data_IF_699936605259
#
_entry.id   IF_699936605259
#
_cell.length_a   1.000
_cell.length_b   1.000
_cell.length_c   1.000
_cell.angle_alpha   90.00
_cell.angle_beta   90.00
_cell.angle_gamma   90.00
#
_symmetry.space_group_name_H-M   'P 1'
#
loop_
_entity.id
_entity.type
_entity.pdbx_description
1 polymer ?
#
# COMPACT_ATOMS: atom_id res chain seq x y z
N UNK A 1 -16.17 13.53 29.60
CA UNK A 1 -16.61 12.64 29.00
C UNK A 1 -17.16 13.10 27.80
N UNK A 2 -17.85 14.41 27.47
CA UNK A 2 -18.30 15.31 26.96
C UNK A 2 -17.62 15.09 25.30
N UNK A 3 -16.27 15.65 25.57
CA UNK A 3 -15.41 16.22 24.57
C UNK A 3 -15.20 14.87 22.84
N UNK A 4 -15.33 13.20 24.01
CA UNK A 4 -15.14 12.59 23.46
C UNK A 4 -16.02 12.25 21.53
N UNK A 5 -17.69 12.58 22.38
CA UNK A 5 -18.77 12.65 21.57
C UNK A 5 -18.77 13.50 20.17
N UNK A 6 -18.30 14.93 20.59
CA UNK A 6 -18.08 15.52 19.39
C UNK A 6 -16.74 15.63 18.65
N UNK A 7 -15.47 15.24 19.33
CA UNK A 7 -14.50 14.74 18.41
C UNK A 7 -15.09 13.24 17.30
N UNK A 8 -15.64 11.58 18.03
CA UNK A 8 -16.24 10.95 17.50
C UNK A 8 -17.22 11.58 16.20
N UNK A 9 -18.27 12.43 16.06
CA UNK A 9 -19.04 12.91 15.18
C UNK A 9 -18.49 13.72 14.30
N UNK A 10 -17.04 14.55 14.56
CA UNK A 10 -16.21 15.05 14.08
C UNK A 10 -15.38 14.11 13.23
N UNK A 11 -15.10 13.00 13.64
CA UNK A 11 -14.03 12.28 13.00
C UNK A 11 -15.00 11.43 12.08
N UNK A 12 -16.43 10.80 12.05
CA UNK A 12 -17.36 10.28 11.29
C UNK A 12 -17.59 11.08 10.36
N UNK A 13 -18.12 12.34 10.44
CA UNK A 13 -17.54 13.28 9.07
C UNK A 13 -16.74 13.70 8.45
N UNK A 14 -15.74 13.31 9.30
CA UNK A 14 -13.99 13.86 8.06
C UNK A 14 -13.21 12.63 7.80
N UNK A 15 -13.95 11.39 8.01
CA UNK A 15 -13.24 10.06 7.58
C UNK A 15 -14.07 9.68 6.85
N UNK A 16 -14.61 9.98 5.39
CA UNK A 16 -15.23 9.83 4.35
C UNK A 16 -14.40 8.62 3.52
N UNK A 17 -13.03 8.95 3.51
CA UNK A 17 -12.02 7.77 2.36
C UNK A 17 -10.94 6.99 3.40
N UNK A 18 -10.88 6.10 2.87
CA UNK A 18 -9.74 5.26 3.25
C UNK A 18 -8.51 5.52 3.15
N UNK A 19 -7.43 5.74 4.08
CA UNK A 19 -5.84 5.81 3.72
C UNK A 19 -5.42 4.62 3.74
N UNK A 20 -4.32 4.43 2.36
CA UNK A 20 -3.50 3.74 1.72
C UNK A 20 -1.89 4.46 1.97
N UNK A 21 -1.28 3.46 2.58
CA UNK A 21 0.06 4.37 2.67
C UNK A 21 0.53 4.11 1.73
N UNK A 22 1.90 4.68 1.39
CA UNK A 22 2.77 4.44 0.30
C UNK A 22 4.36 4.63 0.72
N UNK A 23 4.58 3.36 0.66
CA UNK A 23 6.23 3.39 1.00
C UNK A 23 6.80 3.08 -0.02
N UNK A 24 7.48 4.37 -0.42
CA UNK A 24 8.73 4.96 -1.28
C UNK A 24 9.57 4.20 -1.13
N UNK A 25 10.90 3.04 -1.56
CA UNK A 25 11.74 2.46 -1.66
C UNK A 25 12.57 3.22 -2.60
N UNK A 26 11.83 3.69 -3.62
CA UNK A 26 12.75 3.64 -4.86
C UNK A 26 12.58 5.31 -5.95
N UNK A 27 11.70 6.02 -5.09
CA UNK A 27 11.25 7.40 -5.31
C UNK A 27 11.04 7.62 -6.54
N UNK A 28 9.89 6.49 -6.57
CA UNK A 28 8.97 6.34 -7.72
C UNK A 28 7.65 7.30 -7.52
N UNK A 29 7.32 7.26 -6.54
CA UNK A 29 5.87 8.10 -6.36
C UNK A 29 5.69 9.41 -7.09
N UNK A 30 6.42 10.24 -7.31
CA UNK A 30 6.59 11.49 -8.15
C UNK A 30 6.07 11.44 -9.39
N UNK A 31 6.35 9.84 -9.96
CA UNK A 31 6.43 9.38 -11.00
C UNK A 31 4.43 8.77 -11.94
N UNK A 32 4.66 8.14 -10.46
CA UNK A 32 2.99 7.10 -10.41
C UNK A 32 1.96 7.52 -10.17
N UNK A 33 2.12 8.88 -9.04
CA UNK A 33 1.42 9.59 -8.67
C UNK A 33 -0.54 9.70 -9.14
N UNK A 34 -0.20 10.63 -10.33
CA UNK A 34 -0.91 10.79 -10.71
C UNK A 34 -2.30 10.00 -11.51
N UNK A 35 -1.10 8.44 -11.95
CA UNK A 35 -2.19 7.38 -12.34
C UNK A 35 -2.67 6.49 -11.04
N UNK A 36 -2.19 6.54 -10.03
CA UNK A 36 -2.70 6.02 -9.14
C UNK A 36 -4.24 6.77 -8.36
N UNK A 37 -3.99 8.18 -8.38
CA UNK A 37 -5.05 9.02 -8.01
C UNK A 37 -6.11 9.07 -9.22
N UNK A 38 -5.54 8.98 -10.42
CA UNK A 38 -7.07 8.67 -11.37
C UNK A 38 -7.26 7.75 -11.43
N UNK A 39 -7.29 6.53 -10.54
CA UNK A 39 -8.42 5.37 -10.52
C UNK A 39 -9.07 5.88 -9.02
N UNK A 40 -9.23 6.88 -8.71
CA UNK A 40 -9.82 6.91 -7.13
C UNK A 40 -11.26 7.80 -7.98
N UNK A 41 -12.27 7.72 -7.04
CA UNK A 41 -12.73 6.55 -6.01
C UNK A 41 -12.27 5.05 -6.56
N UNK A 42 -12.28 4.24 -6.16
CA UNK A 42 -12.37 2.65 -6.32
C UNK A 42 -14.07 2.48 -6.84
N UNK A 43 -13.99 1.82 -7.71
CA UNK A 43 -15.69 1.77 -8.07
C UNK A 43 -15.95 -0.10 -8.08
N UNK A 44 -16.88 -0.32 -7.71
CA UNK A 44 -17.29 -1.93 -7.41
C UNK A 44 -16.42 -2.45 -6.58
N UNK A 45 -15.86 -1.70 -5.18
CA UNK A 45 -14.78 -2.58 -4.21
C UNK A 45 -15.92 -3.81 -3.98
N UNK A 46 -15.21 -4.91 -3.44
CA UNK A 46 -15.61 -5.89 -2.32
C UNK A 46 -14.62 -5.63 -0.98
N UNK A 47 -15.47 -5.41 -0.39
CA UNK A 47 -14.88 -5.63 1.15
C UNK A 47 -15.16 -6.53 2.05
N UNK A 48 -14.46 -6.92 2.90
CA UNK A 48 -15.11 -8.17 3.88
C UNK A 48 -15.66 -7.49 4.84
N UNK A 49 -17.19 -8.03 5.39
CA UNK A 49 -17.64 -7.12 6.90
C UNK A 49 -16.58 -8.25 7.80
N UNK A 50 -16.86 -7.58 8.97
CA UNK A 50 -16.66 -8.41 10.56
C UNK A 50 -16.87 -9.50 10.79
N UNK A 51 -18.05 -10.24 9.91
CA UNK A 51 -18.37 -11.41 9.57
C UNK A 51 -17.65 -12.51 8.49
N UNK A 52 -16.24 -11.78 7.90
CA UNK A 52 -16.34 -12.34 6.62
C UNK A 52 -17.00 -12.27 5.58
N UNK A 53 -18.26 -11.56 5.58
CA UNK A 53 -18.84 -11.74 3.93
C UNK A 53 -18.71 -10.68 3.10
N UNK A 54 -18.35 -10.79 1.98
CA UNK A 54 -18.03 -9.93 1.19
C UNK A 54 -19.57 -8.75 0.86
N UNK A 55 -19.15 -7.30 0.92
CA UNK A 55 -19.91 -6.50 0.80
C UNK A 55 -19.47 -5.52 -0.49
N UNK A 56 -20.82 -5.37 -1.50
CA UNK A 56 -20.20 -4.30 -2.70
C UNK A 56 -20.49 -3.18 -2.23
N UNK A 57 -19.76 -1.97 -2.60
CA UNK A 57 -19.24 -0.79 -2.21
C UNK A 57 -19.14 -0.03 -3.73
N UNK A 58 -19.97 0.53 -4.06
CA UNK A 58 -20.04 1.37 -5.47
C UNK A 58 -19.05 2.09 -5.52
N UNK A 59 -19.04 3.22 -4.29
CA UNK A 59 -17.49 3.89 -4.71
C UNK A 59 -17.10 3.55 -3.33
N UNK A 60 -16.08 3.33 -3.60
CA UNK A 60 -14.66 3.39 -2.13
C UNK A 60 -14.09 4.69 -2.50
N UNK A 61 -14.27 6.15 -1.64
CA UNK A 61 -13.18 7.24 -1.44
C UNK A 61 -11.99 6.12 -0.89
N UNK A 62 -10.64 6.82 -1.36
CA UNK A 62 -9.44 6.48 -0.93
C UNK A 62 -8.46 7.70 -1.05
N UNK A 63 -7.45 7.90 -0.04
CA UNK A 63 -6.21 8.53 -0.35
C UNK A 63 -4.86 7.49 0.04
N UNK A 64 -3.78 8.15 -0.61
CA UNK A 64 -2.56 7.50 -0.96
C UNK A 64 -1.49 8.71 0.06
N UNK A 65 -1.05 8.10 1.23
CA UNK A 65 -0.15 9.03 1.82
C UNK A 65 0.97 8.65 1.90
N UNK A 66 2.21 9.12 1.57
CA UNK A 66 3.42 8.54 2.19
C UNK A 66 3.52 8.05 3.41
N UNK A 67 4.20 7.13 3.92
CA UNK A 67 4.82 6.91 4.90
C UNK A 67 5.34 7.61 5.79
N UNK A 68 6.19 8.59 4.95
CA UNK A 68 7.24 9.68 5.87
C UNK A 68 5.94 10.99 6.00
N UNK A 69 4.38 11.25 6.19
CA UNK A 69 3.54 11.90 6.07
C UNK A 69 3.61 11.83 7.65
N UNK A 70 3.59 13.22 8.45
CA UNK A 70 3.43 13.57 9.88
C UNK A 70 1.71 12.91 10.33
N UNK A 71 0.60 12.43 9.45
CA UNK A 71 -0.69 12.33 9.93
C UNK A 71 -0.35 10.60 10.03
N UNK A 72 1.08 9.91 9.74
CA UNK A 72 0.89 8.35 9.95
C UNK A 72 2.20 8.57 10.79
N UNK A 73 2.47 9.62 11.23
CA UNK A 73 3.74 9.20 12.32
C UNK A 73 2.91 10.05 13.91
N UNK A 74 2.36 10.42 13.70
CA UNK A 74 1.13 10.99 15.27
C UNK A 74 0.70 9.63 15.81
N UNK A 75 1.69 8.90 16.28
CA UNK A 75 1.56 7.69 17.32
C UNK A 75 0.40 8.45 18.81
N UNK A 76 -0.76 7.62 18.26
CA UNK A 76 -1.56 8.15 19.13
C UNK A 76 -1.22 7.13 20.04
N UNK A 77 -1.66 7.43 21.98
CA UNK A 77 -1.10 6.42 22.73
C UNK A 77 -2.26 5.08 22.79
N UNK A 78 -1.97 3.85 22.32
CA UNK A 78 -2.54 3.17 21.95
C UNK A 78 -4.00 2.64 22.73
N UNK A 79 -4.29 2.95 23.75
CA UNK A 79 -5.26 3.48 24.72
C UNK A 79 -6.59 3.92 23.70
N UNK A 80 -5.92 4.62 22.74
CA UNK A 80 -6.96 5.51 21.84
C UNK A 80 -7.38 5.03 20.71
N UNK A 81 -8.33 3.51 20.64
CA UNK A 81 -8.78 2.81 19.78
C UNK A 81 -9.81 3.49 18.75
N UNK A 82 -10.02 4.94 19.76
CA UNK A 82 -11.21 5.59 18.51
C UNK A 82 -10.55 5.82 17.07
N UNK A 83 -9.49 6.26 16.40
CA UNK A 83 -9.02 6.77 15.66
C UNK A 83 -8.06 5.74 14.53
N UNK A 84 -8.58 3.87 14.79
CA UNK A 84 -8.47 2.93 13.81
C UNK A 84 -8.36 3.60 12.24
N UNK A 85 -9.56 4.92 11.92
CA UNK A 85 -10.11 5.05 10.66
C UNK A 85 -8.23 6.24 10.35
N UNK A 86 -7.93 6.42 11.15
CA UNK A 86 -6.55 7.32 10.91
C UNK A 86 -5.34 5.89 9.90
N UNK A 87 -5.85 5.08 10.98
CA UNK A 87 -4.65 3.94 10.18
C UNK A 87 -4.74 3.31 8.64
N UNK A 88 -3.76 3.32 8.32
CA UNK A 88 -3.97 3.31 6.46
C UNK A 88 -4.13 1.72 6.90
N UNK A 89 -5.19 1.77 5.82
CA UNK A 89 -5.68 0.41 5.59
C UNK A 89 -4.76 -1.06 5.05
N UNK A 90 -3.79 -0.41 4.13
CA UNK A 90 -3.03 -1.09 3.74
C UNK A 90 -1.90 -0.32 3.00
N UNK A 91 -0.80 -1.12 2.73
CA UNK A 91 0.30 -0.47 2.71
C UNK A 91 1.18 -0.93 1.20
N UNK A 92 1.44 0.49 -0.17
CA UNK A 92 1.23 0.06 -1.43
C UNK A 92 3.40 0.41 -1.46
N UNK A 93 3.95 -1.04 -1.38
CA UNK A 93 5.12 -0.90 -1.92
C UNK A 93 5.61 -0.57 -2.85
N UNK A 94 6.34 0.74 -3.44
CA UNK A 94 6.28 1.08 -4.59
C UNK A 94 8.17 0.77 -5.24
N UNK A 95 8.52 -0.19 -5.67
CA UNK A 95 10.03 -0.95 -6.16
C UNK A 95 10.43 -0.87 -7.46
N UNK A 96 11.71 -0.49 -7.72
CA UNK A 96 12.33 -0.53 -9.19
C UNK A 96 13.33 -1.68 -8.71
N UNK A 97 13.83 -2.41 -10.14
CA UNK A 97 15.15 -3.02 -10.03
C UNK A 97 15.72 -2.91 -11.21
N UNK A 98 16.93 -2.79 -11.69
CA UNK A 98 17.88 -3.01 -12.44
C UNK A 98 18.07 -4.33 -12.90
N UNK A 99 18.47 -5.41 -12.21
CA UNK A 99 18.64 -6.43 -12.48
C UNK A 99 18.77 -8.09 -11.35
N UNK A 100 19.11 -9.35 -11.26
CA UNK A 100 18.77 -10.23 -10.79
C UNK A 100 19.35 -10.47 -9.49
N UNK A 101 21.08 -9.16 -9.57
CA UNK A 101 21.70 -9.23 -8.58
C UNK A 101 21.32 -8.04 -7.58
N UNK A 102 21.08 -7.04 -8.26
CA UNK A 102 20.20 -6.10 -7.40
C UNK A 102 19.32 -6.57 -6.34
N UNK A 103 18.15 -7.13 -7.66
CA UNK A 103 17.28 -7.89 -6.54
C UNK A 103 17.75 -8.73 -5.30
N UNK A 104 18.59 -9.49 -5.41
CA UNK A 104 19.20 -10.59 -4.36
C UNK A 104 19.83 -10.19 -3.74
N UNK A 105 20.58 -8.63 -3.59
CA UNK A 105 21.49 -8.14 -2.57
C UNK A 105 21.08 -7.63 -1.88
N UNK A 106 20.08 -6.13 -2.44
CA UNK A 106 19.71 -5.00 -2.14
C UNK A 106 18.19 -4.88 -1.41
N UNK A 107 17.09 -5.41 -2.84
CA UNK A 107 15.96 -5.05 -3.05
C UNK A 107 15.07 -6.50 -1.97
N UNK A 108 15.35 -7.76 -2.09
CA UNK A 108 14.74 -8.76 -1.88
C UNK A 108 14.57 -8.74 0.14
N UNK A 109 16.32 -8.19 0.38
CA UNK A 109 16.50 -8.64 1.82
C UNK A 109 15.67 -7.02 2.33
N UNK A 110 15.38 -5.97 1.71
CA UNK A 110 14.75 -4.78 2.21
C UNK A 110 13.56 -5.18 2.17
N UNK A 111 12.85 -5.79 1.07
CA UNK A 111 11.15 -6.25 1.09
C UNK A 111 11.04 -6.79 2.16
N UNK A 112 11.67 -8.00 2.50
CA UNK A 112 11.30 -8.96 3.60
C UNK A 112 10.91 -8.13 5.07
N UNK A 113 12.27 -7.44 5.15
CA UNK A 113 11.95 -6.48 6.82
C UNK A 113 10.87 -5.80 6.31
N UNK A 114 10.45 -4.84 4.76
CA UNK A 114 9.04 -4.60 5.33
C UNK A 114 7.79 -5.09 5.60
N UNK A 115 7.47 -6.48 4.86
CA UNK A 115 6.46 -7.35 4.92
C UNK A 115 6.84 -8.30 6.45
N UNK A 116 7.53 -8.66 6.63
CA UNK A 116 7.50 -9.12 8.11
C UNK A 116 7.11 -7.73 9.34
N UNK A 117 7.02 -6.66 9.09
CA UNK A 117 6.94 -6.02 10.33
C UNK A 117 5.52 -5.31 10.35
N UNK A 118 5.01 -5.60 9.28
CA UNK A 118 3.40 -5.38 9.53
C UNK A 118 2.42 -6.00 9.12
N UNK A 119 1.80 -6.68 9.82
CA UNK A 119 0.39 -6.62 10.26
C UNK A 119 -0.53 -6.64 9.38
N UNK A 120 -0.49 -5.63 8.71
CA UNK A 120 -1.09 -4.79 7.53
C UNK A 120 -1.46 -5.54 6.43
N UNK A 121 -2.43 -5.35 5.62
CA UNK A 121 -2.57 -5.72 4.26
C UNK A 121 -1.13 -4.52 3.29
N UNK A 122 -0.80 -5.40 2.27
CA UNK A 122 0.29 -5.27 1.24
C UNK A 122 0.54 -5.05 0.33
N UNK A 123 0.91 -4.44 -0.79
CA UNK A 123 1.06 -4.56 -1.85
C UNK A 123 2.18 -3.91 -2.36
N UNK A 124 2.99 -4.82 -3.44
CA UNK A 124 4.14 -4.44 -4.21
C UNK A 124 3.86 -4.18 -5.44
N UNK A 125 4.14 -3.16 -5.75
CA UNK A 125 4.03 -2.36 -7.12
C UNK A 125 5.49 -2.27 -7.91
N UNK A 126 5.53 -2.83 -8.44
CA UNK A 126 7.07 -3.03 -9.33
C UNK A 126 7.08 -1.76 -10.83
N UNK A 127 7.97 -0.82 -10.58
CA UNK A 127 7.91 0.06 -11.88
C UNK A 127 9.00 -0.01 -12.32
N UNK A 128 8.86 -0.67 -13.78
CA UNK A 128 9.90 -1.11 -14.65
C UNK A 128 10.64 0.38 -15.24
N UNK A 129 12.00 0.54 -15.12
CA UNK A 129 12.24 1.93 -15.67
C UNK A 129 13.27 1.73 -17.31
N UNK A 130 12.84 0.31 -17.27
CA UNK A 130 12.98 0.01 -19.05
C UNK A 130 12.69 0.86 -20.25
N UNK A 131 13.54 1.63 -21.04
CA UNK A 131 13.69 2.05 -22.14
C UNK A 131 12.24 1.06 -22.78
N UNK A 132 11.07 1.45 -23.31
CA UNK A 132 10.37 0.66 -24.51
C UNK A 132 11.28 0.24 -25.85
N UNK A 133 12.25 0.96 -26.07
CA UNK A 133 13.01 0.19 -27.07
C UNK A 133 13.93 -0.77 -26.82
N UNK A 134 14.81 -0.89 -25.34
CA UNK A 134 15.55 -1.66 -24.65
C UNK A 134 15.02 -2.67 -24.69
N UNK A 135 15.40 -4.13 -25.85
CA UNK A 135 14.58 -5.38 -25.67
C UNK A 135 15.51 -6.29 -24.68
N UNK A 136 16.51 -5.69 -24.35
CA UNK A 136 17.08 -6.58 -23.18
C UNK A 136 17.24 -6.03 -21.49
N UNK A 137 16.84 -4.89 -21.48
CA UNK A 137 16.15 -4.31 -20.18
C UNK A 137 15.01 -4.76 -19.78
N UNK A 138 14.00 -4.84 -20.90
CA UNK A 138 12.49 -5.09 -20.31
C UNK A 138 12.63 -6.62 -20.56
N UNK A 139 13.54 -7.40 -21.47
CA UNK A 139 14.32 -8.80 -20.73
C UNK A 139 14.53 -9.20 -19.28
N UNK A 140 15.40 -8.05 -18.62
CA UNK A 140 15.57 -8.35 -17.36
C UNK A 140 14.31 -7.71 -16.38
N UNK A 141 13.79 -7.04 -17.21
CA UNK A 141 12.94 -6.45 -15.67
C UNK A 141 11.38 -7.21 -15.72
N UNK A 142 11.49 -8.32 -17.08
CA UNK A 142 10.33 -8.82 -16.52
C UNK A 142 10.74 -10.07 -15.62
N UNK A 143 12.19 -10.37 -15.93
CA UNK A 143 12.60 -11.68 -15.29
C UNK A 143 12.86 -11.44 -13.50
N UNK A 144 13.03 -10.02 -13.19
CA UNK A 144 12.62 -9.63 -11.69
C UNK A 144 11.60 -9.55 -11.71
N UNK A 145 10.28 -9.20 -11.78
CA UNK A 145 9.09 -8.72 -12.00
C UNK A 145 8.57 -10.56 -11.34
N UNK A 146 9.32 -11.48 -12.39
CA UNK A 146 8.81 -12.83 -12.20
C UNK A 146 9.40 -13.46 -10.62
N UNK A 147 10.34 -13.02 -10.35
CA UNK A 147 11.41 -13.08 -9.08
C UNK A 147 10.25 -13.06 -7.81
N UNK A 148 10.00 -11.29 -7.75
CA UNK A 148 8.92 -10.89 -6.63
C UNK A 148 8.04 -11.49 -6.97
N UNK A 149 7.33 -12.01 -7.91
CA UNK A 149 6.25 -12.58 -7.55
C UNK A 149 6.04 -13.90 -6.89
N UNK A 150 7.19 -15.03 -6.86
CA UNK A 150 7.50 -16.18 -6.64
C UNK A 150 7.82 -15.81 -5.15
N UNK A 151 8.42 -14.95 -4.83
CA UNK A 151 8.86 -14.68 -3.80
C UNK A 151 7.75 -14.44 -2.31
N UNK A 152 7.14 -13.45 -3.25
CA UNK A 152 6.01 -12.13 -2.16
C UNK A 152 4.69 -12.71 -2.51
N UNK A 153 4.42 -13.46 -3.38
CA UNK A 153 3.07 -13.76 -3.48
C UNK A 153 2.46 -14.79 -2.34
N UNK A 154 1.63 -14.00 -1.56
CA UNK A 154 0.26 -14.04 -0.46
C UNK A 154 -0.28 -15.09 -1.11
N UNK A 155 -0.61 -15.64 -1.70
CA UNK A 155 -1.33 -17.06 -2.00
C UNK A 155 -0.45 -18.12 -1.82
N UNK A 156 0.61 -18.03 -1.43
CA UNK A 156 1.19 -19.16 -0.79
C UNK A 156 1.22 -19.46 0.51
N UNK A 157 0.41 -18.29 1.34
CA UNK A 157 0.42 -18.32 3.00
C UNK A 157 -0.91 -19.14 3.63
N UNK A 158 -2.31 -19.43 2.65
CA UNK A 158 -2.90 -20.63 3.12
C UNK A 158 -3.00 -21.76 2.75
N UNK A 159 -2.17 -22.72 3.35
CA UNK A 159 -2.19 -23.97 3.59
C UNK A 159 -2.56 -24.31 4.96
#
# INVERSE_FOLDING_TARGET
>A
MANFLAQFQTIKTTADRIVISVEDVSDLWPTVKNAFEARLPFKRASLNNKTRNPVSVEQLPAEFILTTDSRLRSRFPQEQLLFWFREPYATVVLVTCEDLDEFKTILKPRLKLIVQNDEKEWFIVFVSKAHPANDQANKMAKKVYSKLEVEFSSKKRER
#
